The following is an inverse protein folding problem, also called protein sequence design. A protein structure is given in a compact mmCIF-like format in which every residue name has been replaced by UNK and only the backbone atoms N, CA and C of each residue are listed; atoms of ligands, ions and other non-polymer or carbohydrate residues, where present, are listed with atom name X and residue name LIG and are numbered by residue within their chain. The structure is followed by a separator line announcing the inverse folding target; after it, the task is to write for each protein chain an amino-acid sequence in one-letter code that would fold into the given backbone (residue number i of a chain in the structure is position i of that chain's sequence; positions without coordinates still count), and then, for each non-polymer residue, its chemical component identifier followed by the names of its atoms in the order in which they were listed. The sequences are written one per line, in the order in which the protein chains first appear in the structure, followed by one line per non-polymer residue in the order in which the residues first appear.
data_IF_756765972771
#
_entry.id   IF_756765972771
#
_cell.length_a   1.000
_cell.length_b   1.000
_cell.length_c   1.000
_cell.angle_alpha   90.00
_cell.angle_beta   90.00
_cell.angle_gamma   90.00
#
_symmetry.space_group_name_H-M   'P 1'
#
loop_
_entity.id
_entity.type
_entity.pdbx_description
1 polymer ?
#
# COMPACT_ATOMS: atom_id res chain seq x y z
N UNK A 1 25.33 31.98 -22.43
CA UNK A 1 24.60 33.10 -23.35
C UNK A 1 25.07 34.56 -23.35
N UNK A 2 24.94 35.60 -22.65
CA UNK A 2 25.23 37.23 -22.72
C UNK A 2 26.39 37.22 -24.17
N UNK A 3 27.28 36.47 -23.94
CA UNK A 3 28.67 36.40 -25.03
C UNK A 3 28.05 36.27 -26.09
N UNK A 4 27.05 35.53 -26.32
CA UNK A 4 26.26 34.92 -27.60
C UNK A 4 25.57 36.77 -27.96
N UNK A 5 24.91 37.11 -27.38
CA UNK A 5 23.79 38.27 -28.04
C UNK A 5 24.86 39.51 -27.90
N UNK A 6 26.26 39.65 -27.29
CA UNK A 6 26.94 40.79 -27.38
C UNK A 6 27.46 40.45 -29.05
N UNK A 7 27.67 39.27 -29.66
CA UNK A 7 28.52 39.25 -30.95
C UNK A 7 27.39 39.27 -31.66
N UNK A 8 26.13 38.99 -31.75
CA UNK A 8 25.08 39.11 -32.76
C UNK A 8 24.94 40.61 -32.69
N UNK A 9 24.98 41.94 -31.53
CA UNK A 9 24.51 42.91 -31.63
C UNK A 9 25.46 43.54 -32.18
N UNK A 10 26.91 43.45 -32.11
CA UNK A 10 28.15 43.99 -32.53
C UNK A 10 28.29 43.82 -33.90
N UNK A 11 27.80 42.41 -34.50
CA UNK A 11 27.38 42.17 -35.91
C UNK A 11 26.80 43.25 -36.83
N UNK A 12 25.25 43.42 -35.94
CA UNK A 12 24.32 44.63 -36.16
C UNK A 12 24.60 46.04 -36.24
N UNK A 13 25.85 46.32 -36.06
CA UNK A 13 26.47 47.94 -35.36
C UNK A 13 25.33 48.80 -34.27
N UNK A 14 25.03 48.01 -33.56
CA UNK A 14 24.33 48.23 -32.31
C UNK A 14 24.68 48.32 -31.06
N UNK A 15 24.41 48.99 -29.58
CA UNK A 15 25.17 49.13 -28.78
C UNK A 15 23.99 48.34 -27.88
N UNK A 16 24.08 47.06 -27.51
CA UNK A 16 23.00 46.66 -26.34
C UNK A 16 23.48 47.07 -25.26
N UNK A 17 22.70 47.91 -24.82
CA UNK A 17 22.32 49.00 -23.48
C UNK A 17 21.65 48.02 -22.30
N UNK A 18 22.27 46.86 -21.07
CA UNK A 18 21.28 46.52 -20.52
C UNK A 18 21.00 47.13 -19.13
N UNK A 19 20.59 48.77 -19.55
CA UNK A 19 20.48 49.32 -18.14
C UNK A 19 21.21 49.08 -16.87
N UNK A 20 20.45 49.48 -15.68
CA UNK A 20 20.97 49.49 -14.71
C UNK A 20 21.86 48.07 -14.28
N UNK A 21 23.26 47.76 -13.44
CA UNK A 21 22.93 46.37 -12.79
C UNK A 21 22.00 45.51 -12.08
N UNK A 22 21.08 46.07 -11.14
CA UNK A 22 20.37 46.13 -10.10
C UNK A 22 19.05 45.54 -11.03
N UNK A 23 18.57 46.11 -11.86
CA UNK A 23 17.37 46.37 -12.54
C UNK A 23 17.65 44.39 -13.34
N UNK A 24 18.88 44.84 -13.79
CA UNK A 24 19.11 42.94 -14.66
C UNK A 24 19.18 41.83 -13.89
N UNK A 25 19.56 42.22 -12.63
CA UNK A 25 19.59 41.01 -11.65
C UNK A 25 18.64 40.83 -11.57
N UNK A 26 17.78 41.54 -10.95
CA UNK A 26 16.11 41.34 -10.50
C UNK A 26 15.25 40.57 -11.26
N UNK A 27 16.05 40.74 -12.94
CA UNK A 27 15.19 40.48 -13.96
C UNK A 27 15.42 38.98 -14.56
N UNK A 28 16.64 38.77 -14.39
CA UNK A 28 17.24 37.48 -14.11
C UNK A 28 16.86 36.38 -13.24
N UNK A 29 17.21 36.75 -11.97
CA UNK A 29 16.55 36.38 -10.78
C UNK A 29 15.13 35.95 -10.82
N UNK A 30 14.18 36.71 -11.08
CA UNK A 30 12.93 36.70 -11.10
C UNK A 30 12.61 35.40 -12.11
N UNK A 31 13.08 35.34 -13.25
CA UNK A 31 12.97 34.46 -14.55
C UNK A 31 13.57 33.22 -14.18
N UNK A 32 14.84 32.36 -13.67
CA UNK A 32 15.23 31.83 -12.81
C UNK A 32 14.08 30.84 -11.51
N UNK A 33 14.15 31.95 -11.00
CA UNK A 33 12.95 31.45 -9.58
C UNK A 33 12.01 30.78 -10.13
N UNK A 34 10.92 31.25 -11.40
CA UNK A 34 9.81 30.98 -12.10
C UNK A 34 10.20 30.02 -12.71
N UNK A 35 11.47 29.18 -13.59
CA UNK A 35 12.13 28.32 -14.15
C UNK A 35 11.62 26.94 -13.15
N UNK A 36 12.72 27.28 -12.54
CA UNK A 36 13.41 26.68 -10.69
C UNK A 36 11.51 26.34 -10.18
N UNK A 37 10.45 27.03 -10.11
CA UNK A 37 9.53 26.72 -9.57
C UNK A 37 8.71 25.71 -10.13
N UNK A 38 8.46 26.26 -11.41
CA UNK A 38 8.16 25.68 -12.04
C UNK A 38 8.81 23.60 -12.29
N UNK A 39 9.79 23.83 -12.38
CA UNK A 39 10.67 22.30 -12.52
C UNK A 39 10.23 21.72 -11.18
N UNK A 40 10.39 22.15 -9.65
CA UNK A 40 10.33 21.43 -9.25
C UNK A 40 8.38 21.28 -9.23
N UNK A 41 7.79 22.33 -9.39
CA UNK A 41 6.02 21.54 -9.29
C UNK A 41 5.91 20.65 -10.63
N UNK A 42 6.26 20.77 -11.67
CA UNK A 42 6.59 19.24 -12.48
C UNK A 42 7.04 17.89 -12.21
N UNK A 43 8.08 18.23 -11.25
CA UNK A 43 9.01 17.03 -10.23
C UNK A 43 7.68 16.58 -9.51
N UNK A 44 7.17 17.39 -8.67
CA UNK A 44 6.38 16.92 -7.81
C UNK A 44 5.05 16.46 -8.51
N UNK A 45 4.64 17.28 -9.35
CA UNK A 45 3.22 16.23 -10.04
C UNK A 45 3.69 15.33 -10.21
N UNK A 46 5.05 14.64 -11.42
CA UNK A 46 5.18 13.79 -12.07
C UNK A 46 5.08 12.54 -10.73
N UNK A 47 5.87 12.93 -9.75
CA UNK A 47 5.94 12.28 -8.58
C UNK A 47 4.56 11.62 -8.01
N UNK A 48 3.92 12.52 -7.46
CA UNK A 48 2.75 12.12 -7.09
C UNK A 48 1.76 11.53 -7.72
N UNK A 49 2.09 11.72 -9.49
CA UNK A 49 1.03 10.66 -10.14
C UNK A 49 1.64 9.19 -10.23
N UNK A 50 3.13 9.26 -10.07
CA UNK A 50 3.90 8.02 -10.17
C UNK A 50 3.39 7.17 -9.14
N UNK A 51 3.29 7.67 -7.64
CA UNK A 51 2.97 7.21 -6.13
C UNK A 51 1.44 6.70 -6.85
N UNK A 52 0.75 8.06 -6.68
CA UNK A 52 -1.04 7.15 -6.90
C UNK A 52 -1.03 6.34 -8.03
N UNK A 53 -0.18 6.22 -8.98
CA UNK A 53 -0.32 4.50 -9.91
C UNK A 53 0.25 3.17 -9.50
N UNK A 54 1.21 3.80 -8.45
CA UNK A 54 1.53 2.50 -7.89
C UNK A 54 0.89 2.01 -6.84
N UNK A 55 -0.70 1.81 -7.09
CA UNK A 55 -1.15 0.78 -5.97
C UNK A 55 -0.98 -0.10 -6.61
N UNK A 56 -0.37 -0.75 -5.42
CA UNK A 56 -0.03 -2.16 -5.29
C UNK A 56 -0.83 -3.16 -5.55
N UNK A 57 -0.96 -3.80 -6.90
CA UNK A 57 -1.86 -4.48 -7.79
C UNK A 57 -1.60 -5.84 -6.45
N UNK A 58 -2.85 -5.98 -5.90
CA UNK A 58 -2.89 -6.91 -4.67
C UNK A 58 -2.90 -7.77 -5.65
N UNK A 59 -2.14 -9.00 -5.06
CA UNK A 59 -2.38 -10.49 -6.00
C UNK A 59 -3.98 -10.84 -5.63
N UNK A 60 -4.47 -11.13 -6.31
CA UNK A 60 -5.82 -11.41 -6.39
C UNK A 60 -6.17 -12.95 -6.31
N UNK A 61 -5.55 -13.73 -6.47
CA UNK A 61 -5.01 -15.13 -5.03
C UNK A 61 -3.78 -15.07 -4.76
N UNK A 62 -3.94 -16.56 -4.09
CA UNK A 62 -2.73 -17.21 -3.20
C UNK A 62 -2.88 -18.64 -3.66
N UNK A 63 -1.60 -19.20 -3.82
CA UNK A 63 -1.14 -20.28 -4.11
C UNK A 63 -0.42 -20.98 -2.55
N UNK A 64 -1.39 -22.25 -3.01
CA UNK A 64 -1.32 -23.13 -1.36
C UNK A 64 -0.50 -24.43 -1.87
N UNK A 65 0.67 -24.60 -1.14
CA UNK A 65 1.55 -25.95 -1.82
C UNK A 65 0.80 -27.27 -0.74
N UNK A 66 -0.20 -27.99 -0.98
CA UNK A 66 -0.71 -28.46 -0.36
C UNK A 66 -0.23 -30.42 -0.48
N UNK A 67 1.14 -30.34 -0.11
CA UNK A 67 1.95 -31.75 -0.49
C UNK A 67 2.42 -31.40 -2.02
N UNK A 68 1.86 -32.18 -2.21
CA UNK A 68 2.39 -32.37 -4.24
C UNK A 68 1.46 -31.57 -4.88
N UNK A 69 0.34 -31.12 -4.14
CA UNK A 69 -0.88 -30.30 -5.00
C UNK A 69 -0.71 -28.56 -4.58
N UNK A 70 -0.98 -28.24 -5.95
CA UNK A 70 -0.80 -26.56 -5.85
C UNK A 70 -2.53 -26.08 -6.27
N UNK A 71 -2.91 -25.85 -5.13
CA UNK A 71 -4.28 -25.02 -4.69
C UNK A 71 -4.48 -23.48 -5.21
N UNK A 72 -4.89 -22.71 -6.33
CA UNK A 72 -4.71 -21.69 -6.42
C UNK A 72 -6.03 -20.92 -6.02
N UNK A 73 -5.97 -20.37 -4.64
CA UNK A 73 -7.32 -19.72 -4.11
C UNK A 73 -7.39 -18.32 -4.58
N UNK A 74 -8.29 -17.53 -4.70
CA UNK A 74 -8.75 -16.49 -4.57
C UNK A 74 -8.71 -16.02 -3.36
N UNK A 75 -8.26 -14.74 -3.11
CA UNK A 75 -7.82 -14.12 -1.44
C UNK A 75 -9.19 -13.97 -1.03
N UNK A 76 -10.10 -13.71 -1.16
CA UNK A 76 -11.31 -13.11 -1.40
C UNK A 76 -12.18 -14.35 -0.74
N UNK A 77 -11.79 -15.95 -1.35
CA UNK A 77 -12.17 -17.00 -0.55
C UNK A 77 -11.59 -17.63 0.11
N UNK A 78 -10.07 -17.22 0.93
CA UNK A 78 -9.24 -17.28 1.59
C UNK A 78 -10.62 -16.60 3.11
N UNK A 79 -11.08 -17.19 4.24
CA UNK A 79 -11.42 -16.36 5.44
C UNK A 79 -10.15 -16.01 6.51
N UNK A 80 -9.54 -17.13 6.95
CA UNK A 80 -8.78 -17.45 7.76
C UNK A 80 -7.62 -18.36 7.16
N UNK A 81 -6.11 -18.14 8.14
CA UNK A 81 -5.28 -19.72 8.69
C UNK A 81 -5.06 -19.48 9.47
N UNK A 82 -4.37 -20.33 9.88
CA UNK A 82 -4.58 -21.24 11.14
C UNK A 82 -3.76 -21.96 11.61
N UNK A 83 -2.77 -21.83 12.66
CA UNK A 83 -1.40 -23.00 12.65
C UNK A 83 -1.86 -24.29 13.35
N UNK A 84 -1.53 -25.14 12.34
CA UNK A 84 -1.77 -26.32 12.43
C UNK A 84 -0.23 -27.66 12.70
N UNK A 85 0.57 -27.15 14.22
CA UNK A 85 2.14 -28.05 14.00
C UNK A 85 3.03 -27.12 13.23
N UNK A 86 3.47 -28.20 12.50
CA UNK A 86 4.33 -27.30 11.17
C UNK A 86 3.60 -27.30 10.24
N UNK A 87 2.70 -26.77 9.94
CA UNK A 87 1.85 -27.35 9.13
C UNK A 87 0.81 -25.22 9.13
N UNK A 88 0.27 -24.47 8.47
CA UNK A 88 -0.73 -23.99 8.45
C UNK A 88 -2.23 -24.55 7.55
N UNK A 89 -3.31 -23.85 8.04
CA UNK A 89 -4.57 -24.79 7.06
C UNK A 89 -5.18 -23.73 7.18
N UNK A 90 -5.67 -23.32 5.94
CA UNK A 90 -6.03 -22.17 5.14
C UNK A 90 -7.26 -22.86 5.05
N UNK A 91 -8.37 -21.59 5.67
CA UNK A 91 -10.03 -21.87 5.57
C UNK A 91 -10.69 -21.10 4.37
N UNK A 92 -11.20 -21.99 3.80
CA UNK A 92 -12.08 -21.36 2.13
C UNK A 92 -13.57 -21.40 2.71
N UNK A 93 -13.91 -20.27 2.08
CA UNK A 93 -15.53 -19.93 1.89
C UNK A 93 -16.43 -20.91 1.31
N UNK A 94 -16.03 -21.93 0.59
CA UNK A 94 -16.18 -23.24 -0.07
C UNK A 94 -16.14 -24.56 1.12
N UNK A 95 -15.39 -23.96 2.39
CA UNK A 95 -15.27 -25.35 3.49
C UNK A 95 -13.89 -26.15 3.10
N UNK A 96 -13.19 -25.75 2.15
CA UNK A 96 -12.13 -26.78 2.08
C UNK A 96 -11.25 -26.23 2.87
N UNK A 97 -9.74 -27.16 3.14
CA UNK A 97 -9.29 -27.17 4.67
C UNK A 97 -7.97 -27.04 4.29
N UNK A 98 -6.98 -27.21 2.96
CA UNK A 98 -6.00 -27.10 2.51
C UNK A 98 -5.12 -26.90 3.52
N UNK A 99 -3.34 -27.92 3.80
CA UNK A 99 -2.59 -27.88 4.51
C UNK A 99 -1.43 -27.17 3.18
N UNK A 100 -0.48 -26.34 4.17
CA UNK A 100 0.67 -25.92 3.75
C UNK A 100 1.84 -26.02 5.15
N UNK A 101 2.92 -26.52 4.36
CA UNK A 101 4.00 -26.36 4.90
C UNK A 101 4.59 -25.31 5.43
N UNK A 102 4.71 -24.78 6.50
CA UNK A 102 4.45 -23.50 6.60
C UNK A 102 4.75 -22.97 7.77
N UNK A 103 5.29 -21.82 8.38
CA UNK A 103 4.66 -20.83 9.63
C UNK A 103 4.24 -19.66 9.38
N UNK A 104 2.69 -19.58 10.73
CA UNK A 104 2.23 -18.99 9.97
C UNK A 104 3.04 -17.39 9.64
N UNK A 105 3.46 -17.20 11.00
CA UNK A 105 4.61 -15.75 10.51
C UNK A 105 5.44 -15.49 8.98
N UNK A 106 5.84 -16.58 8.42
CA UNK A 106 6.12 -16.42 7.00
C UNK A 106 4.91 -15.99 6.23
N UNK A 107 3.64 -16.65 6.20
CA UNK A 107 2.37 -16.78 5.84
C UNK A 107 2.09 -15.42 5.68
N UNK A 108 1.87 -14.72 7.10
CA UNK A 108 1.93 -13.52 7.79
C UNK A 108 2.56 -12.70 6.57
N UNK A 109 3.63 -12.62 6.42
CA UNK A 109 4.28 -11.52 5.74
C UNK A 109 3.82 -11.46 4.28
N UNK A 110 3.57 -12.81 3.80
CA UNK A 110 2.73 -12.40 2.24
C UNK A 110 1.33 -11.72 1.83
N UNK A 111 0.70 -12.54 3.22
CA UNK A 111 -0.63 -12.18 3.10
C UNK A 111 -0.89 -10.53 3.66
N UNK A 112 -0.15 -9.90 4.49
CA UNK A 112 -0.14 -8.91 5.25
C UNK A 112 -0.75 -7.59 4.34
N UNK A 113 0.06 -7.63 3.16
CA UNK A 113 -0.89 -6.34 1.99
C UNK A 113 -2.07 -6.88 1.53
N UNK A 114 -2.43 -8.14 1.26
CA UNK A 114 -3.51 -8.15 1.16
C UNK A 114 -4.83 -8.21 1.86
N UNK A 115 -4.78 -7.32 3.09
CA UNK A 115 -5.31 -7.19 3.79
C UNK A 115 -5.82 -8.38 5.25
N UNK A 116 -4.63 -8.75 5.79
CA UNK A 116 -5.07 -9.91 6.35
C UNK A 116 -4.29 -9.69 7.97
N UNK A 117 -5.15 -10.15 8.74
CA UNK A 117 -4.22 -9.40 9.99
C UNK A 117 -4.37 -10.39 11.03
N UNK A 118 -3.12 -10.36 11.99
CA UNK A 118 -2.71 -11.13 13.03
C UNK A 118 -3.90 -11.04 14.08
N UNK A 119 -4.72 -12.00 14.60
CA UNK A 119 -5.84 -11.54 15.91
C UNK A 119 -5.22 -12.31 16.84
N UNK A 120 -4.42 -13.59 16.37
CA UNK A 120 -3.80 -14.18 17.40
C UNK A 120 -2.59 -14.66 17.19
N UNK A 121 -2.16 -15.53 18.61
CA UNK A 121 -0.66 -16.43 18.06
C UNK A 121 -0.89 -17.43 17.01
N UNK A 122 -1.76 -17.77 17.19
CA UNK A 122 -2.05 -18.85 15.68
C UNK A 122 -3.23 -18.53 15.02
N UNK A 123 -3.78 -17.61 14.65
CA UNK A 123 -4.93 -16.87 14.06
C UNK A 123 -4.26 -16.09 12.65
N UNK A 124 -4.59 -15.97 11.60
CA UNK A 124 -4.60 -14.49 10.73
C UNK A 124 -5.97 -14.77 10.17
N UNK A 125 -7.08 -13.62 10.19
CA UNK A 125 -8.25 -13.28 9.72
C UNK A 125 -7.96 -12.25 8.23
N UNK A 126 -8.99 -12.67 7.28
CA UNK A 126 -9.04 -11.81 5.97
C UNK A 126 -10.01 -10.42 6.71
N UNK A 127 -9.57 -9.68 6.59
CA UNK A 127 -10.26 -8.35 7.06
C UNK A 127 -11.33 -8.08 6.80
N UNK A 128 -11.47 -7.94 4.72
CA UNK A 128 -12.38 -7.97 4.41
C UNK A 128 -13.34 -8.96 4.07
N UNK A 129 -13.39 -9.96 4.66
CA UNK A 129 -14.94 -11.18 4.51
C UNK A 129 -15.50 -11.18 6.60
N UNK A 130 -14.80 -10.35 7.33
CA UNK A 130 -15.24 -9.85 8.34
C UNK A 130 -16.84 -9.37 8.59
N UNK A 131 -17.90 -10.10 8.83
CA UNK A 131 -18.89 -9.62 9.32
C UNK A 131 -19.04 -9.02 10.61
N UNK A 132 -18.44 -9.16 11.68
CA UNK A 132 -19.01 -8.55 13.05
C UNK A 132 -17.09 -9.02 13.87
N UNK A 133 -17.40 -7.91 14.84
CA UNK A 133 -16.67 -8.35 16.68
C UNK A 133 -17.59 -8.06 17.01
N UNK A 134 -17.48 -9.43 18.39
CA UNK A 134 -18.11 -9.96 19.20
C UNK A 134 -17.13 -9.60 20.58
N UNK A 135 -17.49 -8.92 21.37
CA UNK A 135 -16.00 -8.82 22.74
C UNK A 135 -16.70 -10.24 23.58
N UNK A 136 -15.62 -10.73 23.66
CA UNK A 136 -15.82 -11.39 25.27
C UNK A 136 -15.34 -10.83 26.15
N UNK A 137 -15.85 -11.67 27.40
CA UNK A 137 -15.87 -10.73 29.10
C UNK A 137 -14.64 -10.21 29.20
N UNK A 138 -13.62 -10.87 29.27
CA UNK A 138 -12.37 -10.92 29.47
C UNK A 138 -11.09 -10.18 28.75
N UNK A 139 -11.81 -9.21 27.70
CA UNK A 139 -11.47 -8.11 27.19
C UNK A 139 -10.94 -8.80 25.47
N UNK A 140 -11.21 -9.94 25.33
CA UNK A 140 -10.53 -10.94 24.16
C UNK A 140 -11.91 -10.33 23.67
N UNK A 141 -11.73 -10.76 22.05
CA UNK A 141 -12.52 -10.77 21.11
C UNK A 141 -13.02 -11.41 19.81
N UNK A 142 -13.74 -12.16 19.67
CA UNK A 142 -14.10 -12.65 18.26
C UNK A 142 -14.21 -12.45 16.85
N UNK A 143 -13.79 -12.55 16.22
CA UNK A 143 -13.99 -12.23 14.78
C UNK A 143 -15.02 -13.12 14.52
N UNK A 144 -16.03 -12.51 13.54
CA UNK A 144 -17.19 -13.28 12.60
C UNK A 144 -16.38 -12.86 11.33
N UNK A 145 -16.53 -13.94 10.94
CA UNK A 145 -16.41 -14.29 9.10
C UNK A 145 -17.86 -15.15 8.26
N UNK A 146 -18.85 -14.81 8.64
CA UNK A 146 -20.04 -15.61 8.27
C UNK A 146 -20.21 -16.75 9.34
N UNK A 147 -19.87 -17.77 8.40
CA UNK A 147 -20.37 -18.87 9.67
C UNK A 147 -18.85 -19.57 10.77
N UNK A 148 -17.38 -19.19 10.56
CA UNK A 148 -16.51 -18.86 11.32
C UNK A 148 -16.73 -18.10 11.92
N UNK A 149 -15.92 -18.57 13.54
CA UNK A 149 -15.49 -17.72 14.46
C UNK A 149 -13.76 -18.23 14.90
N UNK A 150 -13.27 -16.61 14.65
CA UNK A 150 -12.13 -16.14 15.25
C UNK A 150 -11.18 -15.71 16.26
N UNK A 151 -10.84 -16.41 17.11
CA UNK A 151 -10.52 -15.58 18.23
C UNK A 151 -9.43 -14.05 17.39
N UNK A 152 -9.25 -13.36 19.01
CA UNK A 152 -8.85 -12.21 18.79
C UNK A 152 -8.00 -11.57 20.20
N UNK A 153 -7.19 -11.85 20.37
CA UNK A 153 -6.52 -11.68 21.98
C UNK A 153 -6.14 -10.42 22.15
N UNK A 154 -6.29 -9.91 23.11
CA UNK A 154 -6.27 -9.11 23.63
C UNK A 154 -4.51 -7.94 23.41
N UNK A 155 -3.97 -9.18 23.59
CA UNK A 155 -2.21 -9.07 23.21
C UNK A 155 -1.74 -8.52 21.82
N UNK A 156 -2.94 -8.55 21.05
CA UNK A 156 -2.83 -8.00 19.19
C UNK A 156 -3.98 -6.60 19.18
N UNK A 157 -4.07 -5.85 20.29
CA UNK A 157 -4.54 -4.87 20.23
C UNK A 157 -4.52 -4.10 19.07
N UNK A 158 -3.70 -3.87 18.26
CA UNK A 158 -3.10 -3.11 17.10
C UNK A 158 -4.36 -3.42 15.83
N UNK A 159 -4.47 -5.25 16.09
CA UNK A 159 -5.37 -5.84 14.93
C UNK A 159 -6.73 -5.36 15.48
N UNK A 160 -7.46 -5.24 16.67
CA UNK A 160 -8.83 -4.92 16.83
C UNK A 160 -9.00 -3.01 15.88
N UNK A 161 -8.13 -2.74 16.18
CA UNK A 161 -7.90 -0.95 15.58
C UNK A 161 -8.00 -1.56 14.32
N UNK A 162 -7.30 -1.63 13.52
CA UNK A 162 -7.34 -1.77 11.70
C UNK A 162 -8.53 -2.94 11.61
N UNK A 163 -8.95 -3.78 12.68
CA UNK A 163 -10.63 -4.11 11.81
C UNK A 163 -11.58 -3.23 12.14
N UNK A 164 -11.54 -2.11 13.17
CA UNK A 164 -13.08 -1.37 13.16
C UNK A 164 -12.21 -0.20 12.34
N UNK A 165 -11.61 -0.32 12.07
CA UNK A 165 -10.82 1.04 10.58
C UNK A 165 -11.04 0.45 9.37
N UNK A 166 -11.27 -0.57 8.87
CA UNK A 166 -12.03 -1.25 8.00
C UNK A 166 -13.34 -1.74 7.84
N UNK A 167 -14.03 -0.14 7.18
CA UNK A 167 -15.00 -0.67 7.11
C UNK A 167 -15.35 -1.81 6.15
N UNK A 168 -16.46 -2.84 5.92
CA UNK A 168 -16.69 -3.67 5.11
C UNK A 168 -17.04 -2.95 3.81
N UNK A 169 -16.55 -3.09 2.82
CA UNK A 169 -16.71 -2.53 1.25
C UNK A 169 -18.42 -3.34 0.85
N UNK A 170 -19.29 -2.11 0.67
CA UNK A 170 -20.64 -2.82 -0.12
C UNK A 170 -20.05 -4.75 -1.23
N UNK A 171 -20.63 -5.59 -0.78
CA UNK A 171 -21.45 -6.56 -0.89
C UNK A 171 -21.53 -6.33 -2.49
N UNK A 172 -20.92 -6.40 -3.50
CA UNK A 172 -21.87 -6.28 -5.15
C UNK A 172 -22.47 -7.24 -5.29
#
# INVERSE_FOLDING_TARGET
MVAMRHGVYAALGETYDYGPPIERFVYEFRKDLLSYALFVGVFWAVRSLREARETPVRPVSFDIRDGARLIRAPLNDILAVTSAGNYVEFILADGRRPLMRATLAAVEVELERCGFVRTHRSWLVNAARMSGLRPEGSGDWTVELGALEAPLSRRYAPALDRLKGERPGPVA
#
